data_IF_461307370006
#
_entry.id   IF_461307370006
#
_cell.length_a   1.000
_cell.length_b   1.000
_cell.length_c   1.000
_cell.angle_alpha   90.00
_cell.angle_beta   90.00
_cell.angle_gamma   90.00
#
_symmetry.space_group_name_H-M   'P 1'
#
loop_
_entity.id
_entity.type
_entity.pdbx_description
1 polymer ?
#
# COMPACT_ATOMS: atom_id res chain seq x y z
N UNK A 1 16.00 7.50 -1.81
CA UNK A 1 14.95 6.67 -1.00
C UNK A 1 15.37 5.60 -0.07
N UNK A 2 14.75 5.62 0.92
CA UNK A 2 15.12 4.87 2.19
C UNK A 2 14.06 4.24 3.31
N UNK A 3 13.80 2.87 3.31
CA UNK A 3 13.24 2.53 3.89
C UNK A 3 12.76 2.04 5.45
N UNK A 4 12.02 1.73 6.40
CA UNK A 4 12.49 1.16 7.42
C UNK A 4 11.07 0.64 8.54
N UNK A 5 11.47 -0.13 9.15
CA UNK A 5 10.10 -0.25 10.09
C UNK A 5 10.24 0.16 11.08
N UNK A 6 8.83 0.94 11.61
CA UNK A 6 8.97 1.49 13.41
C UNK A 6 7.04 0.92 13.48
N UNK A 7 6.79 0.19 14.39
CA UNK A 7 5.64 0.21 15.06
C UNK A 7 4.77 -0.66 14.47
N UNK A 8 4.77 -1.61 13.72
CA UNK A 8 4.49 -2.64 12.59
C UNK A 8 3.71 -1.73 11.23
N UNK A 9 4.64 -1.06 11.31
CA UNK A 9 4.63 0.02 10.01
C UNK A 9 6.17 0.05 8.90
N UNK A 10 5.63 -0.04 7.81
CA UNK A 10 6.61 -0.03 6.84
C UNK A 10 6.76 1.74 6.35
N UNK A 11 7.87 2.19 6.54
CA UNK A 11 8.38 3.46 6.72
C UNK A 11 9.07 3.77 5.37
N UNK A 12 8.33 4.46 4.09
CA UNK A 12 9.39 5.01 3.53
C UNK A 12 9.74 6.57 2.68
N UNK A 13 11.28 6.76 3.08
CA UNK A 13 11.86 7.94 3.15
C UNK A 13 12.19 8.61 1.68
N UNK A 14 11.52 9.88 1.59
CA UNK A 14 12.23 10.06 0.16
C UNK A 14 13.12 11.33 0.61
N UNK A 15 14.36 11.62 -0.60
CA UNK A 15 15.43 12.65 -0.23
C UNK A 15 14.64 13.59 -0.48
N UNK A 16 13.86 14.44 -0.79
CA UNK A 16 13.17 15.44 -0.29
C UNK A 16 11.96 15.69 -0.41
N UNK A 17 11.32 16.97 -1.09
CA UNK A 17 9.63 17.03 -1.45
C UNK A 17 9.79 16.06 -3.19
N UNK A 18 9.06 15.42 -2.80
CA UNK A 18 8.44 14.43 -4.02
C UNK A 18 7.36 14.04 -4.66
N UNK A 19 7.11 13.84 -6.09
CA UNK A 19 5.74 14.11 -6.73
C UNK A 19 5.29 12.51 -6.76
N UNK A 20 4.00 12.45 -6.03
CA UNK A 20 3.29 11.27 -5.67
C UNK A 20 2.18 10.93 -6.20
N UNK A 21 1.99 10.09 -6.85
CA UNK A 21 0.56 9.59 -7.43
C UNK A 21 0.03 8.55 -6.32
N UNK A 22 -0.92 8.60 -5.66
CA UNK A 22 -1.60 7.83 -4.59
C UNK A 22 -3.28 7.46 -4.77
N UNK A 23 -3.76 6.37 -4.48
CA UNK A 23 -4.95 5.88 -3.93
C UNK A 23 -5.36 6.12 -2.56
N UNK A 24 -4.43 6.63 -1.44
CA UNK A 24 -4.80 6.88 -0.36
C UNK A 24 -5.29 8.10 -0.47
N UNK A 25 -6.94 8.14 0.79
CA UNK A 25 -7.16 9.37 1.15
C UNK A 25 -6.37 10.37 1.93
N UNK A 26 -5.31 10.35 2.55
CA UNK A 26 -4.56 11.02 2.97
C UNK A 26 -3.30 11.82 1.99
N UNK A 27 -3.55 12.66 1.25
CA UNK A 27 -2.95 13.39 0.31
C UNK A 27 -2.92 12.43 -0.69
N UNK A 28 -3.92 11.97 -1.32
CA UNK A 28 -4.19 11.46 -2.44
C UNK A 28 -3.60 12.06 -3.47
N UNK A 29 -4.21 10.88 -4.69
CA UNK A 29 -4.36 11.61 -6.54
C UNK A 29 -2.83 12.03 -6.44
N UNK A 30 -2.52 13.58 -7.46
CA UNK A 30 -1.06 13.88 -7.58
C UNK A 30 -0.49 15.29 -6.83
N UNK A 31 0.45 14.92 -6.06
CA UNK A 31 0.83 15.70 -4.84
C UNK A 31 2.37 15.72 -5.46
N UNK A 32 2.68 17.00 -5.03
CA UNK A 32 4.25 17.25 -4.77
C UNK A 32 5.13 17.82 -3.75
N UNK A 33 4.91 17.45 -2.61
CA UNK A 33 5.28 18.21 -1.45
C UNK A 33 5.60 16.95 -1.17
N UNK A 34 5.31 15.45 -0.43
CA UNK A 34 5.30 14.28 0.35
C UNK A 34 6.82 13.80 0.55
N UNK A 35 7.37 13.80 1.24
CA UNK A 35 8.50 13.50 1.93
C UNK A 35 8.70 11.72 2.48
N UNK A 36 7.07 11.76 2.54
CA UNK A 36 7.23 9.90 3.37
C UNK A 36 5.73 9.66 2.37
N UNK A 37 5.96 7.96 2.50
CA UNK A 37 4.36 6.99 2.00
C UNK A 37 5.30 6.05 3.09
N UNK A 38 4.04 5.33 3.77
CA UNK A 38 3.58 4.47 4.72
C UNK A 38 2.67 3.55 4.19
N UNK A 39 3.54 2.30 4.82
CA UNK A 39 2.22 1.09 4.76
C UNK A 39 2.15 0.43 6.34
N UNK A 40 0.77 0.82 6.87
CA UNK A 40 0.57 0.07 8.04
C UNK A 40 -0.47 -0.70 8.14
N UNK A 41 0.26 -1.54 9.19
CA UNK A 41 -0.25 -2.93 9.82
C UNK A 41 -1.91 -2.28 10.59
N UNK A 42 -2.66 -2.21 10.24
CA UNK A 42 -4.07 -2.12 11.02
C UNK A 42 -4.38 -3.34 11.83
N UNK A 43 -4.11 -4.13 11.99
CA UNK A 43 -4.23 -5.41 13.01
C UNK A 43 -3.37 -5.46 14.28
N UNK A 44 -4.69 -5.51 15.13
CA UNK A 44 -4.29 -4.93 16.96
C UNK A 44 -3.69 -6.22 17.85
N UNK A 45 -2.87 -7.31 16.72
CA UNK A 45 -2.53 -8.40 17.14
C UNK A 45 -3.63 -9.52 17.90
N UNK A 46 -5.05 -9.14 17.60
CA UNK A 46 -6.49 -9.96 17.82
C UNK A 46 -6.50 -10.45 16.48
N UNK A 47 -6.84 -10.21 14.88
CA UNK A 47 -6.74 -10.65 13.51
C UNK A 47 -8.18 -9.21 13.41
N UNK A 48 -8.11 -8.57 14.19
CA UNK A 48 -8.89 -7.04 13.95
C UNK A 48 -8.45 -6.41 13.41
N UNK A 49 -9.07 -5.32 12.57
CA UNK A 49 -8.36 -3.95 11.80
C UNK A 49 -9.51 -3.00 12.59
N UNK A 50 -8.77 -2.74 13.55
CA UNK A 50 -9.17 -1.35 14.64
C UNK A 50 -9.00 -0.27 14.07
N UNK A 51 -10.24 0.65 13.56
CA UNK A 51 -9.83 1.91 13.17
C UNK A 51 -10.01 3.23 14.54
N UNK A 52 -8.58 3.79 14.39
CA UNK A 52 -8.65 4.71 15.60
C UNK A 52 -9.43 6.16 15.76
N UNK A 53 -9.08 6.16 14.08
CA UNK A 53 -10.09 7.50 13.57
C UNK A 53 -11.87 6.99 13.15
N UNK A 54 -12.45 8.22 12.96
CA UNK A 54 -13.80 7.74 12.48
C UNK A 54 -13.59 7.60 11.63
N UNK A 55 -13.16 8.06 10.63
CA UNK A 55 -12.82 7.55 9.02
C UNK A 55 -11.21 7.35 8.70
N UNK A 56 -11.34 6.49 7.73
CA UNK A 56 -10.10 6.00 7.02
C UNK A 56 -9.56 6.95 6.83
N UNK A 57 -9.43 8.03 6.55
CA UNK A 57 -8.31 9.18 5.95
C UNK A 57 -7.81 10.00 8.08
N UNK A 58 -8.97 10.16 8.87
CA UNK A 58 -8.37 10.17 10.34
C UNK A 58 -7.16 8.90 10.82
N UNK A 59 -7.56 8.13 10.60
CA UNK A 59 -7.09 6.66 11.27
C UNK A 59 -5.81 6.84 10.36
N UNK A 60 -5.27 7.12 9.22
CA UNK A 60 -3.83 7.64 8.89
C UNK A 60 -3.20 8.24 9.49
N UNK A 61 -4.14 9.46 9.87
CA UNK A 61 -3.50 10.82 10.09
C UNK A 61 -3.04 10.38 11.43
N UNK A 62 -4.13 9.63 12.50
CA UNK A 62 -3.58 9.34 13.92
C UNK A 62 -2.22 8.06 13.79
N UNK A 63 -2.11 7.55 12.93
CA UNK A 63 -0.77 6.43 12.79
C UNK A 63 0.19 7.33 12.61
N UNK A 64 0.03 8.48 11.42
CA UNK A 64 0.90 8.64 10.53
C UNK A 64 1.74 9.81 11.96
N UNK A 65 1.11 10.40 12.79
CA UNK A 65 1.55 11.71 13.79
C UNK A 65 2.20 10.62 15.14
N UNK A 66 1.77 9.24 14.95
CA UNK A 66 2.44 8.24 15.88
C UNK A 66 3.50 7.70 15.78
N UNK A 67 3.73 7.83 14.92
CA UNK A 67 5.42 7.65 14.24
C UNK A 67 6.15 8.83 13.97
N UNK A 68 5.27 9.79 14.38
CA UNK A 68 6.39 11.25 14.70
C UNK A 68 6.68 12.02 13.08
N UNK A 69 6.02 11.33 12.09
CA UNK A 69 5.58 11.95 11.17
C UNK A 69 4.44 13.67 10.21
N UNK A 70 4.96 14.38 9.71
CA UNK A 70 3.63 15.40 10.04
C UNK A 70 2.77 14.69 8.73
N UNK A 71 1.71 14.56 9.19
CA UNK A 71 0.85 13.90 7.92
C UNK A 71 0.36 15.20 6.50
N UNK A 72 0.42 16.24 6.86
CA UNK A 72 0.77 17.08 5.48
C UNK A 72 1.81 16.89 4.29
N UNK A 73 3.02 16.28 5.21
CA UNK A 73 4.06 15.54 4.36
C UNK A 73 4.27 14.06 4.35
N UNK A 74 2.75 13.01 4.02
CA UNK A 74 2.60 11.56 4.11
C UNK A 74 1.75 11.66 3.41
N UNK A 75 1.64 9.98 2.59
CA UNK A 75 0.98 9.87 2.12
C UNK A 75 0.98 7.73 2.69
N UNK A 76 -0.48 7.60 3.62
CA UNK A 76 -0.20 6.49 3.35
C UNK A 76 -1.55 4.95 3.31
N UNK A 77 -1.37 4.13 3.37
CA UNK A 77 -2.22 3.50 2.92
C UNK A 77 -2.10 2.15 4.33
N UNK A 78 -2.91 1.20 4.63
CA UNK A 78 -3.22 0.52 5.68
C UNK A 78 -3.40 -1.64 4.98
N UNK A 79 -2.72 -2.21 5.83
CA UNK A 79 -2.97 -3.52 5.09
C UNK A 79 -2.93 -4.25 6.58
N UNK A 80 -3.80 -5.61 6.44
CA UNK A 80 -3.74 -6.51 6.92
C UNK A 80 -2.41 -7.60 7.27
N UNK A 81 -2.20 -7.45 6.29
CA UNK A 81 -0.50 -8.32 5.65
C UNK A 81 0.79 -7.84 6.91
N UNK A 82 1.62 -8.74 7.21
CA UNK A 82 2.89 -8.00 8.05
C UNK A 82 3.29 -7.31 6.93
N UNK A 83 3.70 -6.28 7.97
CA UNK A 83 4.71 -5.33 6.95
C UNK A 83 5.86 -5.70 6.98
N UNK A 84 6.92 -6.09 7.85
CA UNK A 84 8.09 -6.88 8.18
C UNK A 84 8.37 -8.00 7.28
N UNK A 85 7.40 -8.29 6.22
CA UNK A 85 7.12 -8.78 5.95
C UNK A 85 7.32 -8.24 3.81
N UNK A 86 7.80 -7.41 4.07
CA UNK A 86 7.45 -6.44 2.84
C UNK A 86 8.95 -6.69 1.92
N UNK A 87 8.34 -6.85 0.76
CA UNK A 87 9.47 -7.91 -0.47
C UNK A 87 9.63 -5.91 -1.28
N UNK A 88 11.13 -5.77 -1.15
CA UNK A 88 11.78 -4.81 -1.92
C UNK A 88 12.49 -5.18 -3.09
N UNK A 89 12.27 -4.85 -3.91
CA UNK A 89 12.91 -5.18 -5.41
C UNK A 89 13.76 -4.30 -6.11
N UNK A 90 14.99 -3.97 -6.46
CA UNK A 90 15.46 -3.09 -7.22
C UNK A 90 15.80 -3.24 -8.31
N UNK A 91 15.12 -2.60 -9.91
CA UNK A 91 15.82 -2.61 -11.12
C UNK A 91 16.44 -1.71 -11.71
N UNK A 92 17.70 -1.72 -12.59
CA UNK A 92 18.40 -0.73 -12.75
C UNK A 92 18.82 -0.64 -14.48
N UNK A 93 18.42 0.61 -15.17
CA UNK A 93 18.46 0.27 -16.24
C UNK A 93 19.51 1.56 -16.98
N UNK A 94 20.74 1.95 -16.96
CA UNK A 94 21.37 3.34 -17.09
C UNK A 94 21.21 3.73 -16.12
N UNK A 95 21.20 5.13 -15.57
CA UNK A 95 20.92 6.06 -14.81
C UNK A 95 19.46 5.46 -13.92
N UNK A 96 18.55 5.20 -14.92
CA UNK A 96 16.86 4.96 -14.36
C UNK A 96 16.96 3.59 -13.49
N UNK A 97 16.21 3.96 -11.83
CA UNK A 97 16.36 2.50 -11.54
C UNK A 97 14.47 2.72 -10.90
N UNK A 98 14.06 1.59 -10.38
CA UNK A 98 13.20 1.34 -10.47
C UNK A 98 12.74 0.85 -9.29
N UNK A 99 12.29 1.60 -7.76
CA UNK A 99 12.32 0.20 -7.07
C UNK A 99 10.71 -0.35 -6.26
N UNK A 100 10.23 -1.43 -6.23
CA UNK A 100 9.08 -1.62 -5.91
C UNK A 100 8.86 -2.27 -4.96
N UNK A 101 8.22 -1.84 -3.63
CA UNK A 101 7.85 -2.51 -2.90
C UNK A 101 6.46 -3.07 -2.46
N UNK A 102 6.16 -4.38 -1.97
CA UNK A 102 5.41 -5.36 -1.67
C UNK A 102 4.74 -5.74 -0.94
N UNK A 103 3.67 -5.40 0.07
CA UNK A 103 3.00 -6.47 1.02
C UNK A 103 1.86 -7.02 0.42
N UNK A 104 1.90 -7.92 0.87
CA UNK A 104 0.47 -8.86 0.14
C UNK A 104 -0.05 -10.21 1.56
N UNK A 105 -1.67 -10.29 1.65
CA UNK A 105 -1.91 -11.02 2.18
C UNK A 105 -3.59 -11.28 1.20
N UNK A 106 -3.46 -12.49 0.76
CA UNK A 106 -4.55 -12.75 0.14
C UNK A 106 -4.81 -14.30 0.32
N UNK A 107 -4.99 -14.67 1.62
CA UNK A 107 -5.75 -15.74 2.20
C UNK A 107 -6.98 -16.77 1.81
N UNK A 108 -7.55 -15.68 1.90
CA UNK A 108 -9.20 -15.88 1.47
C UNK A 108 -9.68 -15.00 0.38
N UNK A 109 -9.31 -14.08 0.19
CA UNK A 109 -10.21 -12.58 -0.63
C UNK A 109 -9.36 -12.32 -2.01
N UNK A 110 -8.17 -13.34 -2.91
CA UNK A 110 -7.78 -12.94 -3.56
C UNK A 110 -9.12 -12.99 -4.92
N UNK A 111 -9.21 -12.07 -5.14
CA UNK A 111 -10.81 -11.69 -6.11
C UNK A 111 -10.46 -11.33 -7.43
N UNK A 112 -10.20 -12.09 -8.55
CA UNK A 112 -10.47 -11.56 -9.79
C UNK A 112 -11.95 -10.71 -10.23
N UNK A 113 -11.46 -10.00 -11.56
CA UNK A 113 -12.54 -8.49 -11.44
C UNK A 113 -13.97 -10.04 -11.90
N UNK A 114 -15.14 -9.67 -11.56
CA UNK A 114 -16.24 -10.26 -11.83
C UNK A 114 -16.89 -10.98 -10.54
N UNK A 115 -15.68 -11.11 -9.85
CA UNK A 115 -16.07 -12.09 -8.37
C UNK A 115 -17.01 -11.11 -7.48
N UNK A 116 -17.76 -11.70 -6.92
CA UNK A 116 -18.61 -11.40 -5.64
C UNK A 116 -17.70 -10.18 -5.11
N UNK A 117 -18.30 -9.02 -4.43
CA UNK A 117 -17.57 -8.40 -3.57
C UNK A 117 -17.26 -9.04 -2.02
N UNK A 118 -16.32 -8.28 -2.01
CA UNK A 118 -15.78 -8.66 -0.47
C UNK A 118 -16.78 -7.54 0.65
N UNK A 119 -17.50 -6.91 0.09
CA UNK A 119 -18.62 -6.02 0.96
C UNK A 119 -19.91 -6.28 0.21
N UNK A 120 -20.48 -6.37 1.11
CA UNK A 120 -22.09 -6.09 0.94
C UNK A 120 -22.37 -5.58 1.59
N UNK A 121 -23.33 -4.38 1.10
CA UNK A 121 -23.72 -3.41 2.32
C UNK A 121 -25.89 -3.62 1.64
N UNK A 122 -25.79 -3.85 2.61
CA UNK A 122 -27.31 -3.54 2.67
C UNK A 122 -27.96 -3.13 3.98
N UNK A 123 -29.29 -2.16 3.49
CA UNK A 123 -29.73 -1.52 4.35
C UNK A 123 -28.56 -0.58 5.67
N UNK A 124 -27.90 0.16 4.73
CA UNK A 124 -27.11 0.39 5.64
C UNK A 124 -26.07 -0.28 7.18
N UNK A 125 -25.89 -1.46 6.97
CA UNK A 125 -25.18 -2.86 7.08
C UNK A 125 -24.40 -3.16 6.61
N UNK A 126 -23.20 -3.76 7.15
CA UNK A 126 -22.04 -4.20 5.99
C UNK A 126 -21.70 -5.32 6.54
N UNK A 127 -21.98 -6.48 5.73
CA UNK A 127 -21.41 -7.71 6.13
C UNK A 127 -19.52 -7.88 5.56
N UNK A 128 -19.02 -8.43 6.44
CA UNK A 128 -17.49 -8.24 6.15
C UNK A 128 -16.90 -9.83 6.12
N UNK A 129 -16.46 -9.69 4.75
CA UNK A 129 -15.46 -10.64 4.64
C UNK A 129 -13.79 -10.92 5.37
N UNK A 130 -13.82 -11.85 5.34
CA UNK A 130 -11.85 -11.42 6.03
C UNK A 130 -10.95 -10.47 5.00
N UNK A 131 -10.44 -9.75 5.94
CA UNK A 131 -9.80 -8.82 5.19
C UNK A 131 -8.77 -9.35 4.31
N UNK A 132 -8.19 -9.51 3.26
CA UNK A 132 -6.72 -9.56 2.49
C UNK A 132 -6.47 -8.05 1.85
N UNK A 133 -4.97 -7.85 1.47
CA UNK A 133 -5.00 -6.59 0.73
C UNK A 133 -3.61 -6.61 0.34
N UNK A 134 -3.12 -6.15 -1.32
CA UNK A 134 -2.16 -6.28 -1.97
C UNK A 134 -1.60 -4.93 -1.66
N UNK A 135 -0.67 -4.02 -1.12
CA UNK A 135 -0.57 -2.93 -1.36
C UNK A 135 1.23 -3.25 -2.06
N UNK A 136 1.01 -1.71 -3.02
CA UNK A 136 1.97 -1.87 -4.17
C UNK A 136 2.91 -0.34 -3.88
N UNK A 137 4.31 0.13 -3.42
CA UNK A 137 4.79 1.35 -3.28
C UNK A 137 6.21 1.12 -4.90
N UNK A 138 6.34 1.86 -5.40
CA UNK A 138 6.56 2.30 -6.70
C UNK A 138 7.96 3.17 -6.66
N UNK A 139 9.42 3.49 -6.19
CA UNK A 139 9.81 4.30 -6.43
C UNK A 139 10.73 4.66 -8.05
N UNK A 140 10.48 5.69 -8.59
CA UNK A 140 11.22 5.53 -9.62
C UNK A 140 12.26 7.00 -9.47
N UNK A 141 13.63 7.02 -9.72
CA UNK A 141 14.27 8.06 -9.25
C UNK A 141 14.68 9.06 -10.09
N UNK A 142 13.43 9.42 -11.21
CA UNK A 142 13.44 10.43 -12.57
C UNK A 142 12.35 11.00 -12.23
N UNK A 143 12.39 12.16 -12.89
CA UNK A 143 11.26 12.77 -12.91
C UNK A 143 10.41 12.54 -14.06
N UNK A 144 9.65 11.99 -13.66
CA UNK A 144 8.21 11.20 -14.60
C UNK A 144 7.38 12.36 -15.15
N UNK A 145 6.86 12.29 -16.16
CA UNK A 145 5.47 12.74 -16.85
C UNK A 145 4.55 11.97 -16.04
N UNK A 146 3.19 13.41 -15.42
CA UNK A 146 1.93 12.65 -14.47
C UNK A 146 1.34 11.45 -15.65
N UNK A 147 1.26 11.37 -17.01
CA UNK A 147 0.77 10.34 -18.13
C UNK A 147 1.68 9.40 -17.88
N UNK A 148 3.11 9.17 -17.73
CA UNK A 148 3.87 8.28 -17.18
C UNK A 148 3.44 7.72 -15.23
N UNK A 149 3.15 8.30 -15.15
CA UNK A 149 2.55 7.98 -13.51
C UNK A 149 1.65 6.96 -13.37
N UNK A 150 0.69 7.42 -14.26
CA UNK A 150 -0.92 6.72 -14.21
C UNK A 150 -0.49 5.45 -14.97
N UNK A 151 0.30 5.50 -15.97
CA UNK A 151 0.84 4.18 -16.92
C UNK A 151 1.40 3.17 -15.97
N UNK A 152 2.61 4.02 -14.95
CA UNK A 152 3.32 2.54 -14.12
C UNK A 152 2.08 2.54 -13.46
N UNK A 153 1.10 3.18 -13.04
CA UNK A 153 0.16 2.39 -12.06
C UNK A 153 -0.69 1.12 -12.49
N UNK A 154 -0.99 1.20 -13.89
CA UNK A 154 -1.51 0.59 -14.39
C UNK A 154 -0.99 -1.00 -14.75
N UNK A 155 0.62 -0.31 -15.36
CA UNK A 155 1.58 -2.13 -15.49
C UNK A 155 1.79 -2.57 -13.96
N UNK A 156 1.76 -1.75 -12.67
CA UNK A 156 1.64 -2.13 -11.30
C UNK A 156 0.78 -3.39 -11.14
N UNK A 157 -0.64 -3.18 -11.37
CA UNK A 157 -2.51 -3.39 -11.75
C UNK A 157 -1.91 -4.76 -12.38
N UNK A 158 -1.08 -4.75 -13.55
CA UNK A 158 -1.17 -5.69 -14.31
C UNK A 158 -0.25 -6.79 -13.81
N UNK A 159 0.89 -6.54 -13.50
CA UNK A 159 1.90 -7.23 -13.07
C UNK A 159 1.59 -7.73 -11.32
N UNK A 160 0.98 -7.23 -10.54
CA UNK A 160 0.20 -7.45 -9.70
C UNK A 160 -0.63 -8.77 -9.66
N UNK A 161 -2.07 -8.62 -10.90
CA UNK A 161 -2.26 -9.32 -11.06
C UNK A 161 -2.34 -10.79 -11.41
N UNK A 162 -0.98 -10.80 -12.94
CA UNK A 162 -0.08 -11.86 -12.59
C UNK A 162 0.36 -12.64 -12.03
N UNK A 163 0.76 -12.22 -11.10
CA UNK A 163 1.36 -12.71 -10.17
C UNK A 163 0.77 -13.50 -9.13
N UNK A 164 -0.79 -13.06 -9.01
CA UNK A 164 -1.69 -13.78 -7.56
C UNK A 164 -1.90 -14.76 -9.12
N UNK A 165 -2.39 -14.59 -10.39
CA UNK A 165 -2.45 -15.69 -11.20
C UNK A 165 -2.04 -17.09 -11.29
N UNK A 166 -0.63 -16.92 -10.94
CA UNK A 166 0.74 -18.24 -10.96
C UNK A 166 0.93 -18.92 -10.13
N UNK A 167 0.11 -20.10 -9.97
CA UNK A 167 0.26 -20.97 -9.30
C UNK A 167 1.85 -21.06 -7.99
N UNK A 168 2.66 -21.04 -8.73
CA UNK A 168 3.71 -20.49 -8.15
C UNK A 168 3.95 -19.24 -6.49
N UNK A 169 3.14 -18.68 -7.15
CA UNK A 169 2.69 -17.55 -6.19
C UNK A 169 2.06 -17.47 -4.81
N UNK A 170 1.30 -18.93 -4.81
CA UNK A 170 0.26 -19.79 -3.73
C UNK A 170 1.25 -20.16 -2.64
N UNK A 171 2.18 -21.01 -2.73
CA UNK A 171 3.43 -21.53 -1.93
C UNK A 171 3.98 -20.38 -1.27
N UNK A 172 4.03 -19.04 -1.68
CA UNK A 172 5.13 -18.65 -0.87
C UNK A 172 4.29 -17.15 0.06
N UNK A 173 2.80 -16.81 -0.13
CA UNK A 173 2.54 -16.36 0.56
C UNK A 173 1.43 -16.54 1.25
N UNK A 174 1.47 -17.65 1.84
CA UNK A 174 0.61 -18.08 2.95
C UNK A 174 1.31 -17.10 4.50
N UNK A 175 0.55 -16.37 4.33
CA UNK A 175 1.00 -15.37 5.75
C UNK A 175 0.58 -16.68 7.61
N UNK A 176 1.62 -17.07 7.72
CA UNK A 176 1.89 -17.90 8.85
C UNK A 176 0.98 -17.16 10.24
#
# INVERSE_FOLDING_TARGET
FTYFQKKGCTVFSFPGKTRVLSTSPLNGGITAHLTHALNINCMNGAYECEMLGNTYEEDLNIHTKELGIDPQTATALSTAAWTELCAVEKICYQELSVTAAVTGGIDSNGMCPGDPSSYYERNGAYEMLPPGTINVFIYINQNVTEAAMVRSMMIASEAKAAAVSHPVSYTHLRAH
#
